data_IF_971135471968
#
_entry.id   IF_971135471968
#
_cell.length_a   1.000
_cell.length_b   1.000
_cell.length_c   1.000
_cell.angle_alpha   90.00
_cell.angle_beta   90.00
_cell.angle_gamma   90.00
#
_symmetry.space_group_name_H-M   'P 1'
#
loop_
_entity.id
_entity.type
_entity.pdbx_description
1 polymer ?
#
# COMPACT_ATOMS: atom_id res chain seq x y z
N UNK A 1 -35.38 -23.04 -6.39
CA UNK A 1 -35.47 -23.42 -4.54
C UNK A 1 -34.90 -22.62 -3.62
N UNK A 2 -35.82 -21.40 -3.18
CA UNK A 2 -35.45 -20.83 -2.23
C UNK A 2 -34.39 -20.75 -1.21
N UNK A 3 -33.22 -20.04 -0.59
CA UNK A 3 -32.63 -19.88 0.27
C UNK A 3 -32.62 -18.38 0.97
N UNK A 4 -34.02 -18.10 1.35
CA UNK A 4 -34.13 -17.12 2.22
C UNK A 4 -34.75 -17.66 3.75
N UNK A 5 -33.39 -16.99 4.74
CA UNK A 5 -33.66 -16.75 6.34
C UNK A 5 -32.56 -16.82 7.05
N UNK A 6 -32.01 -16.04 7.71
CA UNK A 6 -33.08 -15.06 8.68
C UNK A 6 -31.71 -14.62 9.44
N UNK A 7 -31.56 -13.08 9.46
CA UNK A 7 -31.35 -12.47 10.79
C UNK A 7 -32.35 -11.80 11.65
N UNK A 8 -32.32 -12.46 12.76
CA UNK A 8 -33.64 -11.74 14.04
C UNK A 8 -32.70 -10.94 14.51
N UNK A 9 -33.44 -9.67 14.80
CA UNK A 9 -32.80 -8.20 15.76
C UNK A 9 -32.88 -9.05 16.89
N UNK A 10 -31.88 -9.09 17.62
CA UNK A 10 -32.12 -8.99 19.31
C UNK A 10 -31.85 -7.53 19.84
N UNK A 11 -32.92 -7.30 20.02
CA UNK A 11 -33.11 -5.52 20.97
C UNK A 11 -31.80 -5.99 22.37
N UNK A 12 -30.91 -5.47 22.51
CA UNK A 12 -30.09 -4.89 23.82
C UNK A 12 -30.51 -3.41 24.48
N UNK A 13 -31.34 -3.36 25.11
CA UNK A 13 -31.58 -1.96 26.20
C UNK A 13 -30.42 -1.80 26.69
N UNK A 14 -29.38 -0.81 26.15
CA UNK A 14 -28.22 -0.49 27.44
C UNK A 14 -28.31 1.42 27.92
N UNK A 15 -28.95 1.44 28.49
CA UNK A 15 -28.53 2.44 29.59
C UNK A 15 -28.03 3.85 28.85
N UNK A 16 -28.45 4.81 28.15
CA UNK A 16 -27.84 6.00 27.94
C UNK A 16 -27.42 7.12 29.62
N UNK A 17 -25.75 6.72 29.32
CA UNK A 17 -25.43 7.84 30.39
C UNK A 17 -25.19 9.13 29.80
N UNK A 18 -25.66 9.76 30.68
CA UNK A 18 -25.63 11.26 30.63
C UNK A 18 -24.45 12.01 30.08
N UNK A 19 -24.38 12.76 28.78
CA UNK A 19 -22.94 13.02 28.69
C UNK A 19 -23.12 14.29 29.06
N UNK A 20 -22.53 14.43 29.87
CA UNK A 20 -22.79 16.43 30.29
C UNK A 20 -22.26 17.27 29.05
N UNK A 21 -22.81 18.28 29.04
CA UNK A 21 -22.48 19.42 28.10
C UNK A 21 -21.06 20.22 28.35
N UNK A 22 -20.36 20.27 27.73
CA UNK A 22 -19.11 20.07 27.79
C UNK A 22 -19.76 21.95 27.26
N UNK A 23 -19.05 22.58 27.76
CA UNK A 23 -19.45 24.42 27.48
C UNK A 23 -18.42 24.18 25.84
N UNK A 24 -19.32 24.71 25.05
CA UNK A 24 -18.24 25.01 23.60
C UNK A 24 -17.58 26.43 23.91
N UNK A 25 -16.13 26.69 24.25
CA UNK A 25 -15.83 28.18 24.19
C UNK A 25 -16.58 28.77 22.89
N UNK A 26 -16.67 29.91 23.15
CA UNK A 26 -17.62 30.95 22.16
C UNK A 26 -16.24 30.83 21.02
N UNK A 27 -16.16 31.03 19.76
CA UNK A 27 -14.83 31.27 18.88
C UNK A 27 -15.46 32.62 18.66
N UNK A 28 -14.29 33.43 19.17
CA UNK A 28 -14.07 34.42 18.54
C UNK A 28 -13.78 34.91 17.62
N UNK A 29 -14.65 35.54 16.98
CA UNK A 29 -14.16 36.13 15.15
C UNK A 29 -13.03 36.35 14.89
N UNK A 30 -12.42 36.04 14.28
CA UNK A 30 -10.60 36.76 14.27
C UNK A 30 -10.89 38.05 13.47
N UNK A 31 -9.85 39.09 14.04
CA UNK A 31 -9.72 40.38 13.86
C UNK A 31 -9.18 40.59 12.25
N UNK A 32 -9.71 41.47 11.39
CA UNK A 32 -9.05 42.02 10.43
C UNK A 32 -7.92 41.71 9.67
N UNK A 33 -6.70 41.80 11.54
CA UNK A 33 -5.18 41.53 11.43
C UNK A 33 -4.98 40.20 11.03
N UNK A 34 -6.04 39.36 11.92
CA UNK A 34 -5.98 37.64 11.94
C UNK A 34 -6.58 36.83 10.19
N UNK A 35 -7.32 37.82 9.98
CA UNK A 35 -7.71 37.54 8.65
C UNK A 35 -6.79 37.94 7.26
N UNK A 36 -5.89 38.71 7.43
CA UNK A 36 -5.07 39.14 6.27
C UNK A 36 -3.71 37.75 6.13
N UNK A 37 -3.35 37.99 7.44
CA UNK A 37 -2.28 36.55 7.55
C UNK A 37 -2.95 35.58 7.47
N UNK A 38 -4.28 35.38 7.23
CA UNK A 38 -4.48 33.67 6.24
C UNK A 38 -4.11 33.25 5.05
N UNK A 39 -3.77 34.56 3.76
CA UNK A 39 -3.12 34.06 2.64
C UNK A 39 -1.77 34.15 2.28
N UNK A 40 -1.10 34.32 3.30
CA UNK A 40 0.53 34.07 3.07
C UNK A 40 0.73 32.81 3.44
N UNK A 41 -0.38 31.87 2.51
CA UNK A 41 0.07 30.62 2.60
C UNK A 41 1.62 30.51 1.84
N UNK A 42 2.81 29.89 2.03
CA UNK A 42 3.40 29.80 1.45
C UNK A 42 3.44 29.09 0.55
N UNK A 43 3.44 29.43 -1.27
CA UNK A 43 3.22 28.31 -2.37
C UNK A 43 4.21 27.32 -2.02
N UNK A 44 3.33 26.09 -1.68
CA UNK A 44 4.55 24.98 -1.54
C UNK A 44 5.06 24.87 -2.89
N UNK A 45 6.47 24.40 -3.02
CA UNK A 45 7.22 24.59 -4.31
C UNK A 45 6.52 23.09 -5.40
N UNK A 46 6.23 23.67 -6.05
CA UNK A 46 6.33 22.37 -7.13
C UNK A 46 7.11 21.36 -6.82
N UNK A 47 6.41 20.23 -6.61
CA UNK A 47 7.68 19.11 -6.69
C UNK A 47 7.86 18.68 -7.92
N UNK A 48 9.15 18.12 -7.94
CA UNK A 48 10.23 17.66 -8.73
C UNK A 48 9.70 16.83 -9.27
N UNK A 49 9.62 16.17 -10.45
CA UNK A 49 9.13 15.04 -11.34
C UNK A 49 10.06 13.46 -10.50
N UNK A 50 10.81 13.70 -9.80
CA UNK A 50 11.89 13.12 -9.61
C UNK A 50 11.45 12.98 -7.74
N UNK A 51 10.84 13.97 -7.34
CA UNK A 51 10.03 13.99 -5.97
C UNK A 51 8.61 13.26 -6.18
N UNK A 52 7.91 13.58 -7.18
CA UNK A 52 6.72 12.87 -7.43
C UNK A 52 6.52 11.48 -7.64
N UNK A 53 7.82 10.78 -8.66
CA UNK A 53 8.19 9.30 -8.79
C UNK A 53 8.33 8.88 -6.98
N UNK A 54 9.21 9.44 -6.38
CA UNK A 54 9.40 8.79 -5.19
C UNK A 54 7.88 9.05 -4.25
N UNK A 55 7.50 10.07 -3.78
CA UNK A 55 5.62 9.68 -3.26
C UNK A 55 5.48 9.14 -3.61
N UNK A 56 5.20 8.74 -5.52
CA UNK A 56 4.27 7.66 -5.68
C UNK A 56 4.20 6.61 -5.58
N UNK A 57 6.07 5.93 -5.52
CA UNK A 57 6.19 4.40 -5.22
C UNK A 57 6.14 4.28 -3.95
N UNK A 58 6.28 5.37 -3.39
CA UNK A 58 5.74 4.67 -1.33
C UNK A 58 4.44 4.21 -1.00
N UNK A 59 3.70 5.26 -1.91
CA UNK A 59 2.10 5.27 -1.46
C UNK A 59 1.51 3.81 -2.29
N UNK A 60 2.05 3.42 -3.67
CA UNK A 60 1.57 2.51 -4.34
C UNK A 60 2.52 1.47 -3.77
N UNK A 61 3.58 0.98 -3.22
CA UNK A 61 4.38 0.23 -2.69
C UNK A 61 3.27 -0.53 -1.11
N UNK A 62 3.34 0.62 -0.54
CA UNK A 62 2.26 0.35 0.94
C UNK A 62 0.89 -0.02 0.41
N UNK A 63 0.21 0.48 -0.55
CA UNK A 63 -0.89 -0.20 -0.72
C UNK A 63 -1.06 -1.68 -1.35
N UNK A 64 0.29 -1.74 -2.20
CA UNK A 64 0.12 -2.96 -2.96
C UNK A 64 0.50 -4.22 -1.55
N UNK A 65 1.69 -3.95 -0.81
CA UNK A 65 1.85 -4.66 0.87
C UNK A 65 0.58 -4.56 1.51
N UNK A 66 -0.58 -4.07 1.51
CA UNK A 66 -1.35 -4.01 2.35
C UNK A 66 -2.62 -5.25 1.26
N UNK A 67 -2.58 -5.18 0.00
CA UNK A 67 -3.49 -5.57 -0.58
C UNK A 67 -2.77 -7.02 -0.71
N UNK A 68 -1.65 -7.42 -0.80
CA UNK A 68 -1.54 -8.80 -0.38
C UNK A 68 -1.41 -9.30 1.11
N UNK A 69 -1.55 -8.57 1.55
CA UNK A 69 -1.63 -9.15 3.35
C UNK A 69 -3.33 -9.90 2.89
N UNK A 70 -4.21 -9.54 2.42
CA UNK A 70 -5.39 -9.61 2.43
C UNK A 70 -5.33 -10.57 1.91
N UNK A 71 -4.58 -10.69 0.44
CA UNK A 71 -5.06 -11.22 -0.79
C UNK A 71 -3.97 -12.79 0.27
N UNK A 72 -3.25 -12.92 1.23
CA UNK A 72 -3.19 -14.02 1.72
C UNK A 72 -3.69 -14.81 2.67
N UNK A 73 -4.75 -13.95 3.44
CA UNK A 73 -5.72 -13.89 4.54
C UNK A 73 -6.77 -14.85 3.48
N UNK A 74 -7.26 -13.93 2.82
CA UNK A 74 -8.28 -14.94 1.79
C UNK A 74 -7.71 -16.08 1.49
N UNK A 75 -6.36 -16.10 0.69
CA UNK A 75 -6.29 -17.91 0.38
C UNK A 75 -6.32 -18.72 1.65
N UNK A 76 -5.99 -18.21 2.86
CA UNK A 76 -6.05 -19.23 4.19
C UNK A 76 -7.21 -19.30 4.89
N UNK A 77 -8.48 -18.56 3.99
CA UNK A 77 -9.66 -18.76 4.15
C UNK A 77 -10.24 -20.13 3.91
N UNK A 78 -11.63 -20.64 4.64
CA UNK A 78 -12.16 -21.83 4.08
C UNK A 78 -11.89 -23.03 4.04
N UNK A 79 -12.40 -23.89 3.67
CA UNK A 79 -11.99 -25.69 3.64
C UNK A 79 -10.73 -26.08 2.51
N UNK A 80 -9.50 -26.03 2.85
CA UNK A 80 -8.48 -26.35 2.38
C UNK A 80 -7.93 -27.90 1.84
N UNK A 81 -7.69 -28.68 1.14
CA UNK A 81 -6.85 -29.35 1.12
C UNK A 81 -5.77 -29.48 2.04
N UNK A 82 -4.97 -30.27 2.59
CA UNK A 82 -3.74 -30.33 3.37
C UNK A 82 -2.60 -29.45 2.16
N UNK A 83 -2.55 -30.58 1.35
CA UNK A 83 -2.06 -30.11 -0.12
C UNK A 83 -1.72 -28.35 -0.74
N UNK A 84 -2.92 -28.52 -0.63
CA UNK A 84 -3.46 -26.49 -1.16
C UNK A 84 -3.08 -25.87 0.50
N UNK A 85 -3.23 -26.10 1.39
CA UNK A 85 -2.56 -25.18 2.47
C UNK A 85 -0.99 -25.02 2.86
N UNK A 86 -0.49 -26.39 2.37
CA UNK A 86 0.90 -26.45 2.23
C UNK A 86 1.54 -25.24 1.22
N UNK A 87 1.12 -25.32 0.00
CA UNK A 87 1.47 -24.74 -1.54
C UNK A 87 0.97 -23.27 -0.78
N UNK A 88 0.24 -22.75 -0.73
CA UNK A 88 -0.53 -21.41 -0.21
C UNK A 88 0.30 -20.94 1.14
N UNK A 89 0.72 -21.69 1.79
CA UNK A 89 1.83 -21.15 2.98
C UNK A 89 3.27 -21.14 2.12
N UNK A 90 3.71 -21.81 1.55
CA UNK A 90 5.17 -21.73 0.95
C UNK A 90 4.84 -20.81 -0.07
N UNK A 91 4.12 -20.55 -0.81
CA UNK A 91 4.33 -19.40 -2.16
C UNK A 91 3.63 -18.05 -1.51
N UNK A 92 2.48 -18.45 -0.67
CA UNK A 92 1.62 -16.56 0.02
C UNK A 92 2.87 -16.27 0.67
N UNK A 93 3.68 -17.11 1.62
CA UNK A 93 4.59 -16.30 2.51
C UNK A 93 5.89 -16.03 1.38
N UNK A 94 6.38 -16.25 0.66
CA UNK A 94 7.24 -15.68 0.06
C UNK A 94 6.87 -14.39 -0.48
N UNK A 95 5.11 -14.28 -1.53
CA UNK A 95 5.11 -13.62 -1.57
C UNK A 95 4.50 -12.25 -1.28
N UNK A 96 3.74 -12.18 0.53
CA UNK A 96 4.14 -11.91 1.41
C UNK A 96 5.50 -10.61 1.79
N UNK A 97 6.36 -11.87 1.74
CA UNK A 97 7.46 -11.18 2.10
C UNK A 97 8.54 -10.35 1.21
N UNK A 98 8.29 -10.60 -0.44
CA UNK A 98 8.90 -9.61 -1.37
C UNK A 98 7.87 -8.93 -1.91
N UNK A 99 6.67 -8.70 -1.20
CA UNK A 99 5.77 -7.26 -1.47
C UNK A 99 5.98 -6.24 -0.22
N UNK A 100 5.93 -6.63 0.38
CA UNK A 100 6.26 -5.85 2.02
C UNK A 100 7.60 -5.53 2.01
N UNK A 101 8.70 -6.16 1.18
CA UNK A 101 10.31 -5.69 0.98
C UNK A 101 10.44 -4.78 -0.03
N UNK A 102 9.83 -4.40 -0.81
CA UNK A 102 9.21 -3.25 -1.69
C UNK A 102 9.13 -1.85 -1.17
N UNK A 103 8.15 -2.01 -0.37
CA UNK A 103 7.70 -0.75 0.44
C UNK A 103 8.65 -0.36 1.72
N UNK A 104 9.70 -1.80 2.46
CA UNK A 104 10.76 -1.25 3.30
C UNK A 104 11.89 -1.00 2.74
N UNK A 105 12.20 -1.15 1.51
CA UNK A 105 13.50 -0.69 0.66
C UNK A 105 13.12 0.79 0.06
N UNK A 106 11.68 1.09 -0.34
CA UNK A 106 11.86 2.92 -0.69
C UNK A 106 11.33 3.68 0.51
N UNK A 107 11.17 2.98 1.70
CA UNK A 107 11.30 3.69 2.78
C UNK A 107 12.50 4.16 3.53
N UNK A 108 13.49 3.50 2.85
CA UNK A 108 14.81 3.25 3.76
C UNK A 108 15.54 4.55 2.48
N UNK A 109 15.11 4.40 1.62
CA UNK A 109 15.47 5.05 0.44
C UNK A 109 15.24 6.62 0.49
N UNK A 110 14.39 6.99 1.11
CA UNK A 110 13.82 8.31 1.73
C UNK A 110 14.76 9.27 2.70
N UNK A 111 16.20 8.62 2.95
CA UNK A 111 16.93 9.02 3.73
C UNK A 111 18.33 8.38 3.41
N UNK A 112 18.53 8.65 2.23
CA UNK A 112 19.69 7.84 1.77
C UNK A 112 21.41 8.44 1.86
N UNK A 113 22.80 7.81 2.25
CA UNK A 113 23.23 8.03 2.40
C UNK A 113 24.07 8.95 1.55
N UNK A 114 23.96 8.37 0.24
CA UNK A 114 24.55 8.51 -0.86
C UNK A 114 23.89 8.36 -2.34
N UNK A 115 23.63 8.96 -3.30
CA UNK A 115 23.22 8.20 -4.40
C UNK A 115 23.23 6.92 -4.67
N UNK A 116 24.06 6.34 -4.50
CA UNK A 116 24.66 4.95 -4.65
C UNK A 116 23.75 4.49 -3.73
N UNK A 117 23.85 4.73 -2.56
CA UNK A 117 22.67 4.22 -1.35
C UNK A 117 21.45 3.90 -1.71
N UNK A 118 21.15 5.21 -1.90
CA UNK A 118 19.70 5.04 -2.94
C UNK A 118 19.64 4.00 -4.03
N UNK A 119 20.44 4.11 -5.07
CA UNK A 119 20.67 3.16 -6.00
C UNK A 119 20.02 1.69 -5.35
N UNK A 120 21.20 1.68 -4.47
CA UNK A 120 20.94 0.34 -3.76
C UNK A 120 19.96 -0.95 -3.59
N UNK A 121 19.53 0.60 -2.47
CA UNK A 121 17.79 0.30 -1.87
C UNK A 121 16.77 0.14 -3.24
N UNK A 122 16.84 1.36 -3.90
CA UNK A 122 15.69 1.16 -5.18
C UNK A 122 15.24 -0.28 -5.95
N UNK A 123 17.24 -0.44 -6.60
CA UNK A 123 17.88 -1.74 -7.20
C UNK A 123 17.04 -3.02 -6.39
N UNK A 124 16.91 -2.92 -5.07
CA UNK A 124 16.52 -4.41 -3.91
C UNK A 124 15.17 -3.86 -3.96
N UNK A 125 14.21 -2.89 -4.12
CA UNK A 125 12.97 -2.95 -4.31
C UNK A 125 12.53 -3.54 -5.89
N UNK A 126 13.42 -3.04 -6.65
CA UNK A 126 12.70 -3.75 -7.94
C UNK A 126 13.17 -5.29 -8.18
N UNK A 127 13.99 -5.87 -7.80
CA UNK A 127 14.53 -7.11 -7.59
C UNK A 127 12.68 -8.14 -6.79
N UNK A 128 12.61 -7.54 -5.26
CA UNK A 128 11.23 -7.82 -4.97
C UNK A 128 10.10 -8.03 -5.43
N UNK A 129 9.92 -6.37 -6.68
CA UNK A 129 8.79 -6.64 -7.03
C UNK A 129 8.99 -7.56 -8.04
N UNK A 130 9.75 -7.78 -8.65
CA UNK A 130 10.10 -9.19 -9.83
C UNK A 130 9.92 -10.16 -9.05
N UNK A 131 10.34 -10.46 -8.06
CA UNK A 131 9.86 -11.91 -7.50
C UNK A 131 8.39 -11.88 -7.13
N UNK A 132 7.62 -10.42 -6.42
CA UNK A 132 6.24 -10.65 -6.36
C UNK A 132 5.51 -11.07 -7.55
N UNK A 133 6.02 -10.61 -8.90
CA UNK A 133 5.04 -10.99 -9.99
C UNK A 133 5.47 -12.14 -10.38
N UNK A 134 5.93 -13.10 -9.89
CA UNK A 134 6.73 -14.63 -9.82
C UNK A 134 5.89 -14.94 -9.32
N UNK A 135 5.82 -15.03 -7.99
CA UNK A 135 4.52 -15.51 -7.17
C UNK A 135 3.27 -15.32 -7.50
N UNK A 136 3.04 -14.15 -8.04
CA UNK A 136 1.15 -13.72 -8.28
C UNK A 136 1.28 -14.70 -9.79
N UNK A 137 2.13 -15.16 -10.67
CA UNK A 137 1.28 -15.69 -11.39
C UNK A 137 1.87 -17.20 -11.43
N UNK A 138 2.41 -17.88 -10.29
CA UNK A 138 2.70 -18.74 -9.67
C UNK A 138 1.24 -19.26 -9.55
N UNK A 139 0.67 -17.95 -8.38
CA UNK A 139 -1.01 -18.91 -7.82
C UNK A 139 -1.97 -18.70 -8.85
N UNK A 140 -1.87 -17.61 -9.87
CA UNK A 140 -2.70 -17.27 -11.05
C UNK A 140 -2.86 -18.63 -11.86
N UNK A 141 -1.86 -19.28 -12.44
CA UNK A 141 -1.51 -20.40 -13.59
C UNK A 141 -1.99 -21.93 -12.85
N UNK A 142 -1.83 -22.28 -11.12
CA UNK A 142 -2.58 -22.67 -10.37
C UNK A 142 -3.74 -22.20 -9.95
N UNK A 143 -4.56 -21.59 -10.36
CA UNK A 143 -5.82 -21.86 -10.22
C UNK A 143 -6.13 -20.69 -8.75
N UNK A 144 -5.52 -20.68 -7.97
CA UNK A 144 -5.63 -19.98 -6.21
C UNK A 144 -6.12 -18.51 -6.70
N UNK A 145 -6.00 -18.15 -7.39
CA UNK A 145 -6.75 -17.06 -8.11
C UNK A 145 -7.81 -16.73 -9.07
N UNK A 146 -8.79 -16.41 -8.90
CA UNK A 146 -9.73 -15.89 -9.94
C UNK A 146 -9.07 -14.99 -10.84
N UNK A 147 -9.38 -14.27 -12.30
CA UNK A 147 -8.72 -14.13 -13.87
C UNK A 147 -9.11 -12.64 -12.95
N UNK A 148 -9.59 -11.96 -12.34
CA UNK A 148 -10.41 -10.52 -12.04
C UNK A 148 -9.41 -9.93 -11.26
N UNK A 149 -8.88 -11.59 -9.88
CA UNK A 149 -8.56 -11.01 -9.08
C UNK A 149 -6.97 -10.80 -9.52
N UNK A 150 -6.55 -11.75 -10.28
CA UNK A 150 -5.05 -12.06 -10.98
C UNK A 150 -4.67 -11.10 -11.42
N UNK A 151 -5.53 -10.37 -12.55
CA UNK A 151 -5.36 -9.12 -13.81
C UNK A 151 -5.35 -7.78 -12.84
N UNK A 152 -5.93 -7.77 -11.70
CA UNK A 152 -6.04 -6.67 -11.27
C UNK A 152 -4.91 -6.32 -10.30
N UNK A 153 -4.32 -7.03 -9.41
CA UNK A 153 -2.98 -7.52 -8.62
C UNK A 153 -1.69 -7.05 -9.25
N UNK A 154 -1.52 -7.98 -10.24
CA UNK A 154 -0.82 -7.97 -11.26
C UNK A 154 -0.60 -6.72 -12.42
N UNK A 155 -1.52 -6.19 -12.55
CA UNK A 155 -1.48 -4.40 -12.77
C UNK A 155 -1.20 -3.39 -11.48
N UNK A 156 -1.18 -3.76 -10.46
CA UNK A 156 -0.65 -2.56 -9.84
C UNK A 156 1.08 -3.74 -9.35
N UNK A 157 1.35 -4.48 -9.83
CA UNK A 157 2.86 -5.26 -9.26
C UNK A 157 4.04 -4.67 -10.98
N UNK A 158 3.21 -4.57 -12.12
CA UNK A 158 3.40 -4.10 -13.53
C UNK A 158 3.86 -2.44 -13.14
N UNK A 159 2.60 -1.82 -12.25
CA UNK A 159 3.26 -0.06 -12.25
C UNK A 159 4.25 0.34 -11.13
N UNK A 160 4.58 -0.91 -10.00
CA UNK A 160 5.69 -0.49 -9.44
C UNK A 160 6.79 -0.84 -9.68
N UNK A 161 6.86 -1.73 -11.03
CA UNK A 161 7.88 -1.94 -11.92
C UNK A 161 8.33 -1.23 -12.55
N UNK A 162 7.68 -0.67 -13.45
CA UNK A 162 7.69 0.33 -14.63
C UNK A 162 8.29 1.41 -14.09
N UNK A 163 7.96 1.78 -12.48
CA UNK A 163 8.61 2.83 -11.70
C UNK A 163 9.35 3.22 -11.11
N UNK A 164 10.11 1.67 -10.02
CA UNK A 164 11.05 1.80 -10.37
C UNK A 164 12.71 1.22 -11.08
N UNK A 165 12.19 0.83 -12.40
CA UNK A 165 12.98 0.66 -13.51
C UNK A 165 13.40 2.37 -13.90
N UNK A 166 12.15 3.06 -14.27
CA UNK A 166 12.22 4.48 -14.14
C UNK A 166 13.65 4.80 -13.41
N UNK A 167 13.58 4.94 -11.95
CA UNK A 167 14.22 5.60 -11.25
C UNK A 167 15.27 5.07 -10.84
N UNK A 168 15.27 3.74 -10.94
CA UNK A 168 17.10 3.00 -11.38
C UNK A 168 17.97 3.37 -12.40
N UNK A 169 17.18 3.53 -13.35
CA UNK A 169 17.95 4.20 -14.83
C UNK A 169 18.40 5.68 -14.46
N UNK A 170 17.45 6.43 -13.93
CA UNK A 170 18.07 7.60 -13.76
C UNK A 170 18.70 8.15 -12.78
N UNK A 171 18.97 7.34 -11.72
CA UNK A 171 19.93 7.67 -10.75
C UNK A 171 21.48 6.93 -11.28
N UNK A 172 20.96 5.77 -12.22
CA UNK A 172 22.53 4.76 -12.91
C UNK A 172 23.23 5.86 -13.62
N UNK A 173 22.47 6.74 -14.56
CA UNK A 173 22.81 7.66 -15.60
C UNK A 173 23.82 8.94 -15.00
N UNK A 174 22.67 9.43 -13.70
CA UNK A 174 23.53 10.44 -12.89
C UNK A 174 24.81 9.88 -12.49
N UNK A 175 24.78 8.76 -12.09
CA UNK A 175 26.02 8.26 -10.96
C UNK A 175 27.52 7.82 -12.27
N UNK A 176 27.01 8.23 -13.28
CA UNK A 176 28.10 7.61 -14.55
C UNK A 176 28.29 8.51 -15.33
N UNK A 177 27.64 9.67 -15.08
CA UNK A 177 28.09 11.37 -15.50
C UNK A 177 29.24 11.81 -15.29
#
# INVERSE_FOLDING_TARGET
MEYKKKYTKTEAAGKRKNFRKSVVPSIQEPTEEQSTRRFENPVKPLMTEEEKSNAQILELSYDFSCRIIRLYKYLNEGKLSKADRDIIDAVGRQLLRSATSINANMNEAQHPQSDSDFLSKASIALKESRESETWLHMLSDNGYLDSRMSESILHDCARINKILITITAKVKKRLNS
#
